data_IF_295087804673
#
_entry.id   IF_295087804673
#
_cell.length_a   1.000
_cell.length_b   1.000
_cell.length_c   1.000
_cell.angle_alpha   90.00
_cell.angle_beta   90.00
_cell.angle_gamma   90.00
#
_symmetry.space_group_name_H-M   'P 1'
#
loop_
_entity.id
_entity.type
_entity.pdbx_description
1 polymer ?
#
# COMPACT_ATOMS: atom_id res chain seq x y z
N UNK A 1 -35.66 15.94 42.24
CA UNK A 1 -35.75 14.77 41.31
C UNK A 1 -35.55 15.64 39.74
N UNK A 2 -34.95 15.15 39.20
CA UNK A 2 -35.09 14.87 37.47
C UNK A 2 -33.49 14.22 37.38
N UNK A 3 -33.16 13.13 37.31
CA UNK A 3 -32.07 11.86 36.61
C UNK A 3 -32.32 12.21 34.86
N UNK A 4 -31.48 13.24 34.71
CA UNK A 4 -31.29 13.01 32.89
C UNK A 4 -30.33 12.45 32.85
N UNK A 5 -30.64 10.95 32.13
CA UNK A 5 -29.95 9.87 31.47
C UNK A 5 -29.03 10.16 30.13
N UNK A 6 -28.18 9.73 30.20
CA UNK A 6 -26.96 10.28 28.82
C UNK A 6 -27.36 8.99 28.34
N UNK A 7 -28.31 9.92 26.94
CA UNK A 7 -28.09 9.55 25.80
C UNK A 7 -27.85 10.12 24.52
N UNK A 8 -26.10 10.27 23.89
CA UNK A 8 -26.34 10.55 22.43
C UNK A 8 -25.19 9.69 22.14
N UNK A 9 -25.48 9.44 21.09
CA UNK A 9 -25.02 8.50 20.16
C UNK A 9 -23.35 8.74 19.84
N UNK A 10 -22.63 7.68 19.75
CA UNK A 10 -21.33 7.17 19.12
C UNK A 10 -21.79 7.65 17.21
N UNK A 11 -21.24 9.05 17.38
CA UNK A 11 -20.89 9.17 15.73
C UNK A 11 -19.25 8.60 15.27
N UNK A 12 -18.87 7.67 14.70
CA UNK A 12 -18.32 7.33 14.11
C UNK A 12 -17.16 8.42 13.50
N UNK A 13 -16.93 9.11 13.64
CA UNK A 13 -15.99 9.81 12.96
C UNK A 13 -15.07 8.83 12.34
N UNK A 14 -15.25 8.11 11.18
CA UNK A 14 -14.25 7.84 10.24
C UNK A 14 -13.61 9.38 9.46
N UNK A 15 -13.16 10.04 10.52
CA UNK A 15 -12.05 11.05 10.27
C UNK A 15 -10.98 10.71 10.15
N UNK A 16 -11.06 9.61 8.93
CA UNK A 16 -9.36 9.50 8.22
C UNK A 16 -9.12 9.92 6.84
N UNK A 17 -10.00 10.57 5.95
CA UNK A 17 -10.03 11.04 4.98
C UNK A 17 -9.30 12.75 5.34
N UNK A 18 -8.00 12.77 5.55
CA UNK A 18 -7.02 13.90 5.34
C UNK A 18 -6.75 14.03 4.26
N UNK A 19 -8.05 14.48 3.58
CA UNK A 19 -8.24 15.37 1.80
C UNK A 19 -6.89 16.33 2.09
N UNK A 20 -5.86 16.46 2.51
CA UNK A 20 -5.19 17.39 1.76
C UNK A 20 -4.73 17.36 0.74
N UNK A 21 -5.04 18.22 -0.65
CA UNK A 21 -4.64 18.03 -1.97
C UNK A 21 -2.92 17.78 -1.89
N UNK A 22 -2.20 17.28 -1.77
CA UNK A 22 -1.21 17.56 -2.44
C UNK A 22 -1.03 17.03 -3.71
N UNK A 23 0.01 18.39 -3.49
CA UNK A 23 0.48 19.28 -4.90
C UNK A 23 1.95 17.93 -5.75
N UNK A 24 1.98 17.29 -4.88
CA UNK A 24 3.36 16.50 -5.59
C UNK A 24 2.98 15.87 -6.80
N UNK A 25 3.23 16.18 -7.81
CA UNK A 25 2.65 15.30 -9.42
C UNK A 25 3.38 13.73 -8.79
N UNK A 26 2.60 12.95 -9.20
CA UNK A 26 2.74 11.48 -8.93
C UNK A 26 3.53 10.80 -9.93
N UNK A 27 4.81 10.54 -9.49
CA UNK A 27 5.63 9.68 -11.10
C UNK A 27 4.75 9.00 -12.20
N UNK A 28 5.71 8.73 -13.46
CA UNK A 28 4.84 8.22 -13.98
C UNK A 28 5.13 6.45 -13.40
N UNK A 29 4.26 5.27 -13.95
CA UNK A 29 4.48 4.33 -13.54
C UNK A 29 5.34 3.44 -14.46
N UNK A 30 6.45 2.94 -14.75
CA UNK A 30 7.53 3.02 -14.84
C UNK A 30 8.16 2.00 -14.06
N UNK A 31 9.16 0.93 -15.04
CA UNK A 31 10.69 0.49 -14.42
C UNK A 31 11.36 1.00 -13.59
N UNK A 32 11.82 2.54 -13.96
CA UNK A 32 13.01 3.10 -13.39
C UNK A 32 12.20 3.99 -11.91
N UNK A 33 10.54 4.23 -12.22
CA UNK A 33 10.28 4.61 -11.12
C UNK A 33 9.56 3.70 -10.18
N UNK A 34 9.25 2.83 -10.21
CA UNK A 34 8.56 1.25 -9.47
C UNK A 34 9.90 0.49 -8.69
N UNK A 35 10.70 1.63 -8.09
CA UNK A 35 11.23 1.63 -6.37
C UNK A 35 11.10 1.69 -5.39
N UNK A 36 11.44 0.46 -4.72
CA UNK A 36 11.18 1.15 -3.08
C UNK A 36 11.80 2.77 -2.72
N UNK A 37 12.35 3.50 -3.26
CA UNK A 37 13.08 4.79 -3.30
C UNK A 37 12.50 5.79 -3.55
N UNK A 38 11.84 5.82 -4.77
CA UNK A 38 10.42 6.58 -5.28
C UNK A 38 9.27 6.58 -5.01
N UNK A 39 8.81 5.42 -4.31
CA UNK A 39 7.78 4.84 -3.91
C UNK A 39 7.67 5.48 -2.21
N UNK A 40 8.82 6.18 -1.24
CA UNK A 40 9.10 6.26 -0.13
C UNK A 40 8.65 7.58 -0.38
N UNK A 41 9.28 8.33 -1.23
CA UNK A 41 9.25 9.66 -1.96
C UNK A 41 7.92 10.44 -1.61
N UNK A 42 6.84 9.39 -1.89
CA UNK A 42 5.34 10.02 -2.19
C UNK A 42 4.88 10.43 -0.99
N UNK A 43 4.36 11.89 -0.75
CA UNK A 43 3.78 12.33 0.55
C UNK A 43 2.50 11.57 1.10
N UNK A 44 1.40 11.90 -0.04
CA UNK A 44 0.24 11.17 0.35
C UNK A 44 0.39 9.62 0.43
N UNK A 45 -0.21 9.79 1.67
CA UNK A 45 -0.53 7.61 2.05
C UNK A 45 -1.37 7.29 0.50
N UNK A 46 -2.69 7.54 0.63
CA UNK A 46 -3.30 7.13 -0.75
C UNK A 46 -2.72 7.48 -1.83
N UNK A 47 -1.96 7.88 -2.34
CA UNK A 47 -1.69 8.51 -3.69
C UNK A 47 -0.49 6.98 -3.75
N UNK A 48 0.67 7.16 -2.54
CA UNK A 48 1.81 6.25 -2.37
C UNK A 48 1.38 4.55 -2.29
N UNK A 49 0.18 4.65 -1.44
CA UNK A 49 -0.36 3.28 -2.03
C UNK A 49 -0.91 2.90 -3.56
N UNK A 50 -2.04 4.23 -4.01
CA UNK A 50 -2.28 3.26 -5.31
C UNK A 50 -0.97 3.04 -6.28
N UNK A 51 -0.09 4.24 -6.12
CA UNK A 51 0.81 3.71 -6.85
C UNK A 51 2.00 2.32 -6.82
N UNK A 52 2.38 2.47 -5.65
CA UNK A 52 3.09 0.69 -5.14
C UNK A 52 2.04 -0.04 -5.37
N UNK A 53 0.68 -0.36 -5.45
CA UNK A 53 -0.09 -1.07 -5.72
C UNK A 53 -0.85 -1.14 -7.30
N UNK A 54 0.13 -0.28 -8.25
CA UNK A 54 0.35 -0.30 -9.66
C UNK A 54 1.40 -1.00 -9.67
N UNK A 55 3.10 -0.77 -9.50
CA UNK A 55 3.93 -1.01 -9.32
C UNK A 55 3.93 -2.31 -9.33
N UNK A 56 3.45 -2.98 -8.42
CA UNK A 56 3.54 -4.57 -7.97
C UNK A 56 2.39 -5.59 -8.86
N UNK A 57 1.59 -4.80 -9.29
CA UNK A 57 0.87 -5.52 -10.60
C UNK A 57 1.32 -5.22 -12.26
N UNK A 58 2.46 -4.24 -12.26
CA UNK A 58 3.60 -4.35 -13.59
C UNK A 58 3.94 -5.68 -14.05
N UNK A 59 3.78 -6.30 -14.67
CA UNK A 59 4.39 -7.53 -15.11
C UNK A 59 6.07 -7.23 -15.18
N UNK A 60 6.40 -6.92 -13.71
CA UNK A 60 7.89 -7.12 -13.84
C UNK A 60 8.38 -8.43 -14.03
N UNK A 61 9.13 -9.00 -14.93
CA UNK A 61 9.36 -10.14 -15.08
C UNK A 61 10.19 -10.57 -14.18
N UNK A 62 9.57 -11.46 -13.54
CA UNK A 62 10.29 -12.49 -12.19
C UNK A 62 11.46 -12.94 -13.13
N UNK A 63 12.54 -12.42 -12.86
CA UNK A 63 13.48 -12.84 -13.67
C UNK A 63 14.07 -14.66 -13.87
N UNK A 64 13.65 -15.41 -14.81
CA UNK A 64 14.02 -16.43 -14.75
C UNK A 64 15.08 -17.13 -13.78
N UNK A 65 14.75 -17.90 -12.86
CA UNK A 65 16.19 -18.13 -11.96
C UNK A 65 16.86 -19.62 -12.84
N UNK A 66 18.04 -19.42 -12.36
CA UNK A 66 18.91 -20.20 -13.64
C UNK A 66 18.04 -21.84 -12.90
N UNK A 67 18.37 -21.67 -12.25
CA UNK A 67 17.51 -23.04 -11.14
C UNK A 67 16.11 -22.86 -11.09
N UNK A 68 14.73 -23.26 -11.43
CA UNK A 68 13.92 -22.95 -11.37
C UNK A 68 13.27 -24.10 -10.17
N UNK A 69 13.09 -23.87 -9.06
CA UNK A 69 12.55 -25.17 -8.00
C UNK A 69 11.11 -25.15 -7.89
N UNK A 70 10.41 -25.57 -7.37
CA UNK A 70 8.87 -26.40 -7.28
C UNK A 70 8.86 -26.12 -5.81
N UNK A 71 7.88 -26.18 -5.46
CA UNK A 71 6.80 -25.89 -4.28
C UNK A 71 7.70 -26.50 -3.13
N UNK A 72 7.42 -27.86 -3.36
CA UNK A 72 8.31 -28.94 -2.85
C UNK A 72 9.75 -29.15 -2.71
N UNK A 73 10.56 -28.38 -3.31
CA UNK A 73 11.96 -28.45 -3.36
C UNK A 73 12.11 -27.34 -2.34
N UNK A 74 11.21 -26.50 -2.19
CA UNK A 74 12.25 -25.06 -1.65
C UNK A 74 11.30 -25.43 -0.37
N UNK A 75 10.64 -25.86 -0.06
CA UNK A 75 10.11 -26.28 1.45
C UNK A 75 11.06 -27.35 2.49
N UNK A 76 11.80 -28.57 1.32
CA UNK A 76 12.46 -29.54 1.81
C UNK A 76 13.88 -28.80 2.05
N UNK A 77 14.23 -27.50 1.73
CA UNK A 77 15.40 -26.79 2.28
C UNK A 77 15.74 -25.78 3.63
N UNK A 78 14.46 -25.78 3.92
CA UNK A 78 14.45 -25.05 5.38
C UNK A 78 14.58 -26.39 6.86
N UNK A 79 14.86 -27.61 6.27
CA UNK A 79 14.79 -28.59 7.67
C UNK A 79 16.69 -28.65 7.54
#
# INVERSE_FOLDING_TARGET
>A
MKKLTPLLLTLLALAGCDDQPNSQAIPEVSDTNCTLEVISQIKDRTARAEFAGQCSRRPGAIQPTEQPKNWLELNSSQG
#
